data_IF_909718412857
#
_entry.id   IF_909718412857
#
_cell.length_a   1.000
_cell.length_b   1.000
_cell.length_c   1.000
_cell.angle_alpha   90.00
_cell.angle_beta   90.00
_cell.angle_gamma   90.00
#
_symmetry.space_group_name_H-M   'P 1'
#
loop_
_entity.id
_entity.type
_entity.pdbx_description
1 polymer ?
#
# COMPACT_ATOMS: atom_id res chain seq x y z
N UNK A 1 15.42 11.46 23.19
CA UNK A 1 13.61 11.21 22.19
C UNK A 1 13.53 9.46 21.99
N UNK A 2 14.27 8.63 22.52
CA UNK A 2 14.11 7.03 22.32
C UNK A 2 13.40 6.64 23.88
N UNK A 3 14.07 7.56 25.14
CA UNK A 3 12.68 7.55 26.45
C UNK A 3 11.71 7.74 26.20
N UNK A 4 11.48 8.56 25.87
CA UNK A 4 10.45 10.11 25.81
C UNK A 4 9.26 9.49 25.01
N UNK A 5 9.86 8.84 23.76
CA UNK A 5 8.46 7.72 22.94
C UNK A 5 7.95 6.15 24.12
N UNK A 6 9.27 5.99 24.04
CA UNK A 6 9.00 4.56 25.08
C UNK A 6 8.14 5.20 27.06
N UNK A 7 8.13 6.32 26.98
CA UNK A 7 7.72 6.92 28.26
C UNK A 7 5.79 7.09 27.45
N UNK A 8 6.05 7.67 26.66
CA UNK A 8 4.54 8.14 25.69
C UNK A 8 4.28 7.13 25.99
N UNK A 9 5.06 6.13 24.75
CA UNK A 9 4.03 5.07 24.86
C UNK A 9 3.76 4.10 25.79
N UNK A 10 4.48 3.85 26.85
CA UNK A 10 4.05 3.31 28.02
C UNK A 10 2.35 3.81 28.58
N UNK A 11 2.72 5.13 28.93
CA UNK A 11 1.52 5.87 29.74
C UNK A 11 0.08 6.24 28.57
N UNK A 12 0.50 5.95 27.08
CA UNK A 12 -1.03 6.37 26.06
C UNK A 12 -1.41 4.17 26.04
N UNK A 13 -1.01 3.75 27.01
CA UNK A 13 -1.62 2.10 26.67
C UNK A 13 -3.22 2.31 27.33
N UNK A 14 -3.27 3.33 27.84
CA UNK A 14 -4.82 3.57 28.76
C UNK A 14 -5.46 4.13 27.72
N UNK A 15 -7.27 3.52 27.61
CA UNK A 15 -8.13 4.87 26.78
C UNK A 15 -7.77 5.27 26.04
N UNK A 16 -8.55 6.77 26.13
CA UNK A 16 -8.51 7.90 25.26
C UNK A 16 -7.28 8.23 24.66
N UNK A 17 -5.69 7.82 25.37
CA UNK A 17 -4.86 8.38 25.13
C UNK A 17 -4.36 8.21 24.10
N UNK A 18 -3.98 6.66 23.54
CA UNK A 18 -3.64 5.82 22.85
C UNK A 18 -4.41 6.72 21.24
N UNK A 19 -5.62 7.45 21.18
CA UNK A 19 -5.94 7.61 19.91
C UNK A 19 -5.81 8.66 19.95
N UNK A 20 -5.31 9.60 20.94
CA UNK A 20 -4.98 11.59 21.08
C UNK A 20 -3.08 11.07 20.30
N UNK A 21 -2.90 9.88 21.08
CA UNK A 21 -1.36 10.09 20.32
C UNK A 21 -1.53 9.71 18.77
N UNK A 22 -2.08 9.06 18.53
CA UNK A 22 -2.47 8.34 17.13
C UNK A 22 -2.45 9.82 15.81
N UNK A 23 -3.54 10.68 16.70
CA UNK A 23 -4.07 11.53 15.67
C UNK A 23 -3.12 12.73 15.71
N UNK A 24 -2.13 12.45 17.09
CA UNK A 24 -1.05 14.05 17.50
C UNK A 24 -0.22 13.19 16.07
N UNK A 25 0.42 11.98 16.13
CA UNK A 25 1.33 11.61 14.95
C UNK A 25 1.01 11.67 13.72
N UNK A 26 -0.07 11.96 13.68
CA UNK A 26 -0.50 11.60 12.01
C UNK A 26 -0.33 13.81 11.53
N UNK A 27 -0.96 14.36 12.36
CA UNK A 27 -0.61 15.86 12.33
C UNK A 27 0.41 16.03 12.43
N UNK A 28 1.58 15.88 13.52
CA UNK A 28 3.38 16.39 13.30
C UNK A 28 3.77 15.75 11.65
N UNK A 29 3.46 14.36 11.37
CA UNK A 29 3.92 14.16 10.40
C UNK A 29 3.20 14.75 8.83
N UNK A 30 2.18 15.48 9.44
CA UNK A 30 1.72 15.83 7.99
C UNK A 30 2.54 17.00 8.03
N UNK A 31 2.15 17.94 8.59
CA UNK A 31 2.83 19.50 9.16
C UNK A 31 4.11 19.14 8.88
N UNK A 32 5.25 18.15 9.12
CA UNK A 32 6.36 17.56 8.63
C UNK A 32 6.62 16.66 7.99
N UNK A 33 6.38 16.79 6.65
CA UNK A 33 6.97 15.80 5.84
C UNK A 33 8.37 15.09 6.17
N UNK A 34 9.27 16.07 6.19
CA UNK A 34 10.82 15.23 6.30
C UNK A 34 10.88 14.35 7.18
N UNK A 35 10.36 14.93 8.35
CA UNK A 35 10.35 14.02 9.71
C UNK A 35 9.81 12.74 9.57
N UNK A 36 8.79 12.42 8.94
CA UNK A 36 7.81 10.62 7.79
C UNK A 36 8.91 10.42 7.38
N UNK A 37 9.77 11.19 6.21
CA UNK A 37 10.47 11.13 5.44
C UNK A 37 11.56 10.14 6.28
N UNK A 38 12.26 10.63 7.15
CA UNK A 38 13.38 10.32 7.99
C UNK A 38 13.82 9.76 8.78
N UNK A 39 12.58 9.97 9.62
CA UNK A 39 12.03 9.53 10.91
C UNK A 39 11.05 8.40 11.39
N UNK A 40 10.14 8.47 10.07
CA UNK A 40 8.50 8.18 10.81
C UNK A 40 8.10 6.48 10.48
N UNK A 41 9.49 5.67 9.86
CA UNK A 41 9.74 4.78 9.72
C UNK A 41 10.11 3.89 11.25
N UNK A 42 11.20 4.49 12.00
CA UNK A 42 11.70 4.67 12.99
C UNK A 42 10.62 4.41 14.21
N UNK A 43 9.95 5.64 14.46
CA UNK A 43 8.93 6.15 15.20
C UNK A 43 7.90 5.00 15.19
N UNK A 44 6.90 4.68 13.78
CA UNK A 44 5.91 3.62 13.74
C UNK A 44 6.95 2.56 14.71
N UNK A 45 7.66 1.76 14.10
CA UNK A 45 8.11 0.63 14.23
C UNK A 45 8.51 0.32 15.93
N UNK A 46 8.92 1.53 16.67
CA UNK A 46 9.40 1.96 18.07
C UNK A 46 8.26 1.67 18.99
N UNK A 47 6.96 2.39 18.63
CA UNK A 47 5.41 2.26 18.93
C UNK A 47 4.93 0.99 18.99
N UNK A 48 4.83 0.27 17.84
CA UNK A 48 4.35 -1.06 17.33
C UNK A 48 5.66 -2.07 18.15
N UNK A 49 6.47 -2.11 18.94
CA UNK A 49 7.09 -2.64 19.61
C UNK A 49 6.32 -2.60 21.21
N UNK A 50 6.14 -1.16 21.49
CA UNK A 50 5.45 -1.37 22.81
C UNK A 50 3.98 -1.28 22.77
N UNK A 51 2.89 -0.61 22.09
CA UNK A 51 1.95 -0.65 21.75
C UNK A 51 0.62 -1.90 21.21
N UNK A 52 1.59 -3.22 20.75
CA UNK A 52 0.99 -3.73 19.83
C UNK A 52 0.33 -3.46 18.22
N UNK A 53 1.41 -3.91 17.51
CA UNK A 53 1.32 -3.59 15.91
C UNK A 53 0.13 -3.37 15.17
N UNK A 54 -0.75 -4.23 15.61
CA UNK A 54 -1.87 -4.48 14.86
C UNK A 54 -3.15 -2.90 15.50
N UNK A 55 -2.89 -2.92 16.77
CA UNK A 55 -3.74 -1.60 17.62
C UNK A 55 -3.45 -0.36 16.67
N UNK A 56 -1.97 -0.25 16.49
CA UNK A 56 -1.60 0.98 15.48
C UNK A 56 -2.32 1.05 14.90
N UNK A 57 -1.85 -0.36 13.36
CA UNK A 57 -2.61 0.07 12.13
C UNK A 57 -3.84 0.39 12.18
N UNK A 58 -4.65 -0.66 13.16
CA UNK A 58 -6.38 -0.27 12.95
C UNK A 58 -6.82 1.66 13.52
N UNK A 59 -5.56 2.06 14.18
CA UNK A 59 -6.32 3.49 14.46
C UNK A 59 -6.15 4.46 13.18
N UNK A 60 -4.87 4.05 12.87
CA UNK A 60 -3.93 5.04 12.02
C UNK A 60 -4.92 4.99 10.48
N UNK A 61 -5.93 3.50 9.47
CA UNK A 61 -6.27 3.11 8.94
C UNK A 61 -7.86 4.19 8.27
N UNK A 62 -8.42 4.16 9.53
CA UNK A 62 -9.57 5.22 9.80
C UNK A 62 -9.29 6.57 9.04
N UNK A 63 -8.22 7.25 9.61
CA UNK A 63 -7.68 8.44 10.10
C UNK A 63 -7.16 8.79 8.37
N UNK A 64 -6.25 8.11 7.93
CA UNK A 64 -5.99 7.87 6.23
C UNK A 64 -6.59 7.74 5.63
N UNK A 65 -7.63 7.22 5.53
CA UNK A 65 -9.10 6.67 4.65
C UNK A 65 -9.99 8.59 4.39
N UNK A 66 -9.89 9.18 5.22
CA UNK A 66 -10.20 10.33 5.64
C UNK A 66 -9.08 11.59 5.21
N UNK A 67 -8.27 11.12 4.76
CA UNK A 67 -7.07 12.37 4.53
C UNK A 67 -7.35 12.93 3.11
N UNK A 68 -7.42 13.88 3.19
CA UNK A 68 -8.00 15.46 1.75
C UNK A 68 -6.45 15.77 1.45
N UNK A 69 -5.32 15.53 2.10
CA UNK A 69 -4.14 15.57 1.68
C UNK A 69 -3.45 14.50 1.11
N UNK A 70 -4.04 14.43 -0.30
CA UNK A 70 -3.66 12.91 -0.86
C UNK A 70 -2.07 12.45 -1.01
N UNK A 71 -1.17 13.47 -1.70
CA UNK A 71 0.03 13.47 -1.34
C UNK A 71 0.30 12.26 0.15
N UNK A 72 0.80 13.28 1.07
CA UNK A 72 0.97 12.85 2.30
C UNK A 72 0.41 11.50 3.23
N UNK A 73 -0.89 11.39 2.41
CA UNK A 73 -1.66 10.05 2.66
C UNK A 73 -0.92 9.20 1.75
N UNK A 74 -0.23 8.90 0.88
CA UNK A 74 0.04 8.05 -0.10
C UNK A 74 1.93 7.98 0.43
N UNK A 75 2.23 8.95 0.93
CA UNK A 75 3.89 8.95 1.42
C UNK A 75 3.56 7.79 3.04
N UNK A 76 2.18 8.06 3.68
CA UNK A 76 2.39 7.85 4.79
C UNK A 76 1.31 6.09 4.70
N UNK A 77 1.06 5.71 3.73
CA UNK A 77 0.59 4.47 3.48
C UNK A 77 2.17 3.78 2.80
N UNK A 78 2.86 4.26 1.94
CA UNK A 78 3.76 3.65 1.38
C UNK A 78 4.74 3.14 2.89
N UNK A 79 5.15 4.42 3.60
CA UNK A 79 5.87 3.86 4.96
C UNK A 79 4.96 2.86 5.74
N UNK A 80 3.73 3.12 6.01
CA UNK A 80 2.84 1.83 7.02
C UNK A 80 3.10 -0.01 5.98
N UNK A 81 2.99 0.72 4.65
CA UNK A 81 3.37 -0.65 3.65
C UNK A 81 4.67 -0.95 3.68
N UNK A 82 5.42 -0.29 3.71
CA UNK A 82 7.50 -0.89 3.92
C UNK A 82 7.29 -1.51 5.71
N UNK A 83 7.02 -0.68 6.42
CA UNK A 83 6.78 -1.56 7.98
C UNK A 83 6.43 -2.59 7.79
N UNK A 84 5.09 -2.87 7.49
CA UNK A 84 4.04 -3.78 7.42
C UNK A 84 5.07 -5.37 7.20
N UNK A 85 5.81 -5.23 5.37
CA UNK A 85 6.58 -5.83 4.93
C UNK A 85 7.90 -6.38 5.43
N UNK A 86 8.22 -5.67 5.91
CA UNK A 86 9.72 -5.59 6.50
C UNK A 86 9.61 -5.64 7.59
N UNK A 87 9.11 -5.22 8.68
CA UNK A 87 9.34 -4.91 10.49
C UNK A 87 9.22 -6.55 10.85
N UNK A 88 10.00 -6.41 12.24
CA UNK A 88 9.68 -8.07 12.58
C UNK A 88 8.59 -8.66 13.77
N UNK A 89 8.44 -6.88 14.10
CA UNK A 89 7.40 -6.39 15.09
C UNK A 89 5.99 -6.55 14.27
N UNK A 90 5.71 -7.04 13.20
CA UNK A 90 4.52 -6.96 12.13
C UNK A 90 4.40 -8.63 12.10
N UNK A 91 5.12 -9.46 12.12
CA UNK A 91 4.94 -10.54 11.83
C UNK A 91 3.71 -11.11 12.28
N UNK A 92 3.02 -11.30 13.35
CA UNK A 92 1.60 -11.28 13.76
C UNK A 92 0.57 -10.80 12.37
N UNK A 93 0.55 -9.62 12.48
CA UNK A 93 -0.18 -8.79 11.86
C UNK A 93 -0.13 -9.35 10.57
N UNK A 94 1.03 -9.63 9.96
CA UNK A 94 1.22 -10.58 8.37
C UNK A 94 0.78 -11.78 8.60
N UNK A 95 0.53 -12.87 9.48
CA UNK A 95 -0.06 -13.46 9.56
C UNK A 95 -1.40 -13.68 9.71
N UNK A 96 -2.09 -12.88 10.26
CA UNK A 96 -3.42 -12.05 10.19
C UNK A 96 -4.49 -12.19 9.18
N UNK A 97 -3.01 -11.10 8.60
CA UNK A 97 -3.97 -11.06 6.77
C UNK A 97 -3.43 -12.10 6.13
N UNK A 98 -2.44 -13.10 6.11
CA UNK A 98 -2.76 -14.28 5.14
C UNK A 98 -3.61 -15.35 5.31
N UNK A 99 -4.60 -15.08 6.50
CA UNK A 99 -5.38 -16.11 7.23
C UNK A 99 -6.51 -15.32 7.67
N UNK A 100 -7.64 -15.18 6.75
CA UNK A 100 -8.74 -14.69 6.25
C UNK A 100 -10.29 -15.27 6.52
N UNK A 101 -9.95 -16.34 7.57
CA UNK A 101 -10.66 -17.18 7.74
C UNK A 101 -11.78 -16.58 9.33
N UNK A 102 -10.99 -15.56 10.20
CA UNK A 102 -11.38 -14.55 11.09
C UNK A 102 -12.40 -13.97 10.52
N UNK A 103 -13.27 -12.89 11.08
CA UNK A 103 -14.18 -11.93 10.95
C UNK A 103 -13.29 -10.32 11.46
N UNK A 104 -12.25 -10.85 12.30
CA UNK A 104 -11.17 -9.70 12.61
C UNK A 104 -10.44 -9.65 11.81
N UNK A 105 -9.76 -10.85 10.88
CA UNK A 105 -8.77 -10.64 10.25
C UNK A 105 -9.47 -10.25 8.80
N UNK A 106 -10.40 -10.12 8.72
CA UNK A 106 -11.02 -9.61 7.24
C UNK A 106 -11.55 -8.43 7.64
N UNK A 107 -11.95 -8.10 8.87
CA UNK A 107 -12.03 -6.38 8.76
C UNK A 107 -10.38 -5.66 9.23
N UNK A 108 -9.44 -6.11 9.46
CA UNK A 108 -8.17 -5.85 9.72
C UNK A 108 -8.10 -5.24 8.33
N UNK A 109 -7.95 -6.43 6.92
CA UNK A 109 -7.76 -6.21 5.64
C UNK A 109 -8.37 -5.49 5.21
N UNK A 110 -9.50 -5.24 5.12
CA UNK A 110 -10.63 -4.03 4.68
C UNK A 110 -10.83 -3.09 5.24
N UNK A 111 -10.02 -2.28 6.39
CA UNK A 111 -9.78 -1.33 6.84
C UNK A 111 -8.21 -0.96 6.52
N UNK A 112 -7.69 -1.48 6.50
CA UNK A 112 -6.19 -1.26 5.45
C UNK A 112 -6.37 -1.51 4.20
N UNK A 113 -6.93 -2.02 3.48
CA UNK A 113 -7.45 -2.03 1.99
C UNK A 113 -7.92 -0.63 1.85
N UNK A 114 -9.30 0.16 2.52
CA UNK A 114 -9.99 1.31 2.14
C UNK A 114 -8.71 2.48 2.44
N UNK A 115 -7.55 2.44 3.42
CA UNK A 115 -6.73 3.63 3.34
C UNK A 115 -5.14 3.40 2.57
N UNK A 116 -5.12 2.39 2.14
CA UNK A 116 -4.23 1.61 1.23
C UNK A 116 -4.93 2.49 -0.21
N UNK A 117 -5.49 2.36 -0.34
CA UNK A 117 -5.87 2.56 -1.75
C UNK A 117 -5.51 4.19 -2.19
N UNK A 118 -4.79 5.34 -1.00
CA UNK A 118 -3.64 6.54 -1.37
C UNK A 118 -2.81 5.76 -2.24
N UNK A 119 -1.99 4.63 -2.28
CA UNK A 119 -1.08 4.49 -2.70
C UNK A 119 -1.50 3.03 -3.52
N UNK A 120 -1.38 3.23 -4.72
CA UNK A 120 -1.52 1.99 -5.99
C UNK A 120 -0.89 0.50 -5.66
N UNK A 121 0.64 0.96 -5.64
CA UNK A 121 1.41 -0.01 -5.19
C UNK A 121 1.48 -1.02 -4.04
N UNK A 122 1.22 0.21 -2.85
CA UNK A 122 0.94 -0.60 -1.15
C UNK A 122 -0.63 -1.75 -1.40
N UNK A 123 -1.45 -0.87 -2.27
CA UNK A 123 -2.64 -1.73 -2.07
C UNK A 123 -2.37 -2.60 -2.58
N UNK A 124 -1.90 -3.00 -3.69
CA UNK A 124 -1.53 -4.37 -4.37
C UNK A 124 -0.84 -5.27 -3.63
N UNK A 125 0.42 -4.79 -2.83
CA UNK A 125 1.04 -5.55 -2.07
C UNK A 125 0.38 -5.89 -1.23
N UNK A 126 -0.45 -5.05 -0.35
CA UNK A 126 -1.60 -6.00 0.66
C UNK A 126 -2.75 -7.06 -0.19
N UNK A 127 -3.16 -7.14 -1.19
CA UNK A 127 -3.25 -8.10 -1.86
C UNK A 127 -2.41 -9.60 -1.89
N UNK A 128 -1.45 -8.59 -2.60
CA UNK A 128 -0.66 -10.21 -2.51
C UNK A 128 -0.37 -10.79 -1.47
N UNK A 129 0.11 -9.85 -0.07
CA UNK A 129 0.11 -10.27 0.94
C UNK A 129 -0.82 -11.02 1.75
N UNK A 130 -2.01 -10.98 1.61
CA UNK A 130 -3.00 -11.50 2.36
C UNK A 130 -3.76 -12.89 0.99
N UNK A 131 -3.04 -13.17 -0.03
CA UNK A 131 -3.13 -13.97 -0.61
C UNK A 131 -4.88 -13.73 -1.60
N UNK A 132 -4.94 -12.59 -1.96
CA UNK A 132 -6.37 -11.70 -2.79
C UNK A 132 -5.70 -11.80 -4.04
N UNK A 133 -5.61 -12.49 -4.78
CA UNK A 133 -5.13 -13.08 -6.21
C UNK A 133 -6.17 -12.67 -7.33
N UNK A 134 -7.71 -12.48 -6.87
CA UNK A 134 -8.16 -12.10 -8.04
C UNK A 134 -8.96 -10.62 -7.69
N UNK A 135 -8.79 -10.33 -6.48
CA UNK A 135 -8.59 -8.63 -6.26
C UNK A 135 -7.97 -7.95 -7.23
N UNK A 136 -6.12 -8.59 -6.68
CA UNK A 136 -5.18 -8.11 -7.26
C UNK A 136 -5.10 -7.95 -8.42
N UNK A 137 -5.73 -9.02 -9.44
CA UNK A 137 -5.74 -9.07 -10.87
C UNK A 137 -6.71 -8.10 -11.33
N UNK A 138 -7.79 -7.20 -10.53
CA UNK A 138 -8.83 -6.65 -11.23
C UNK A 138 -8.39 -4.98 -10.82
N UNK A 139 -7.36 -4.96 -9.25
CA UNK A 139 -6.30 -3.82 -9.50
C UNK A 139 -5.45 -3.53 -10.39
N UNK A 140 -4.95 -4.42 -10.75
CA UNK A 140 -4.14 -4.57 -12.34
C UNK A 140 -4.36 -4.32 -13.60
N UNK A 141 -5.82 -4.15 -13.91
CA UNK A 141 -5.96 -3.51 -14.98
C UNK A 141 -6.62 -2.51 -14.38
N UNK A 142 -6.86 -1.75 -13.42
CA UNK A 142 -7.08 -0.56 -13.14
C UNK A 142 -5.93 0.33 -13.39
N UNK A 143 -4.52 -0.49 -12.54
CA UNK A 143 -3.63 0.29 -13.18
C UNK A 143 -3.22 1.18 -14.68
N UNK A 144 -3.61 0.31 -15.69
CA UNK A 144 -3.71 0.83 -17.16
C UNK A 144 -4.59 2.00 -17.23
N UNK A 145 -5.54 2.53 -16.28
CA UNK A 145 -6.01 3.50 -16.53
C UNK A 145 -5.28 5.05 -15.71
N UNK A 146 -4.38 4.73 -14.55
CA UNK A 146 -3.84 5.35 -13.81
C UNK A 146 -2.45 6.37 -15.08
N UNK A 147 -2.54 7.43 -14.23
CA UNK A 147 -1.18 8.32 -14.68
C UNK A 147 0.06 7.62 -14.12
N UNK A 148 1.21 6.79 -15.21
CA UNK A 148 2.30 6.58 -14.57
C UNK A 148 2.82 7.66 -14.27
N UNK A 149 3.64 7.25 -12.65
CA UNK A 149 4.44 8.45 -12.68
C UNK A 149 5.37 7.62 -12.42
N UNK A 150 6.58 8.90 -12.11
CA UNK A 150 7.90 8.33 -11.75
C UNK A 150 7.87 7.07 -10.33
N UNK A 151 7.53 7.84 -9.88
CA UNK A 151 7.01 7.55 -8.13
C UNK A 151 6.60 5.91 -7.88
N UNK A 152 5.10 6.29 -8.73
CA UNK A 152 4.89 5.01 -9.02
C UNK A 152 5.61 3.47 -9.43
N UNK A 153 6.27 4.11 -10.22
CA UNK A 153 7.39 3.25 -11.01
C UNK A 153 8.09 2.66 -10.02
N UNK A 154 8.92 3.49 -9.24
CA UNK A 154 10.05 3.14 -8.03
C UNK A 154 8.93 2.13 -7.04
N UNK A 155 7.99 2.85 -6.98
CA UNK A 155 7.02 1.81 -5.59
C UNK A 155 7.14 0.53 -6.08
N UNK A 156 6.37 0.00 -7.27
CA UNK A 156 6.29 -1.18 -8.00
C UNK A 156 7.61 -1.58 -8.17
N UNK A 157 8.84 -1.02 -8.40
CA UNK A 157 10.63 -1.62 -8.57
C UNK A 157 10.34 -2.10 -7.10
N UNK A 158 10.36 -1.39 -6.39
CA UNK A 158 10.74 -2.02 -4.75
C UNK A 158 9.76 -3.09 -4.45
N UNK A 159 8.33 -3.08 -4.57
CA UNK A 159 7.66 -4.35 -4.52
C UNK A 159 7.93 -5.56 -4.97
N UNK A 160 8.64 -5.41 -6.55
CA UNK A 160 9.50 -6.74 -7.28
C UNK A 160 10.06 -7.44 -6.05
N UNK A 161 11.32 -6.43 -6.30
CA UNK A 161 12.10 -6.66 -5.37
C UNK A 161 12.00 -7.18 -3.76
N UNK A 162 11.15 -7.14 -3.31
CA UNK A 162 9.94 -8.06 -1.96
C UNK A 162 9.81 -8.82 -2.56
N UNK A 163 8.95 -9.17 -3.59
CA UNK A 163 8.78 -10.14 -4.13
C UNK A 163 9.53 -11.57 -4.08
N UNK A 164 10.46 -11.29 -4.22
CA UNK A 164 12.22 -12.17 -3.68
C UNK A 164 12.35 -12.06 -2.46
N UNK A 165 12.33 -11.48 -1.82
CA UNK A 165 12.31 -11.47 -0.47
C UNK A 165 11.46 -12.91 0.29
N UNK A 166 12.24 -13.17 1.46
CA UNK A 166 11.51 -14.47 2.60
C UNK A 166 9.84 -14.02 2.80
N UNK A 167 9.62 -12.49 3.12
CA UNK A 167 8.26 -12.72 3.11
C UNK A 167 7.07 -12.84 1.74
N UNK A 168 7.96 -12.68 0.68
CA UNK A 168 6.49 -13.65 -0.36
C UNK A 168 7.28 -14.95 -0.37
N UNK A 169 7.68 -15.79 0.67
CA UNK A 169 8.30 -16.95 0.47
C UNK A 169 6.96 -18.03 -0.48
N UNK A 170 5.86 -17.51 0.34
CA UNK A 170 4.59 -18.46 0.38
C UNK A 170 4.02 -17.97 -1.11
N UNK A 171 3.93 -16.92 -1.42
CA UNK A 171 3.75 -16.72 -3.07
C UNK A 171 4.33 -17.12 -3.83
N UNK A 172 5.44 -17.29 -3.96
CA UNK A 172 6.96 -17.64 -4.84
C UNK A 172 6.22 -19.50 -4.90
N UNK A 173 6.36 -19.89 -3.64
CA UNK A 173 5.87 -21.50 -3.56
C UNK A 173 4.65 -21.85 -4.17
N UNK A 174 3.28 -20.76 -3.97
CA UNK A 174 2.08 -20.97 -4.61
C UNK A 174 1.94 -20.74 -6.05
N UNK A 175 3.29 -20.48 -6.53
CA UNK A 175 4.05 -19.97 -8.32
C UNK A 175 3.56 -21.98 -8.45
N UNK A 176 4.07 -22.59 -7.93
CA UNK A 176 4.06 -24.13 -8.31
C UNK A 176 2.50 -24.79 -8.70
N UNK A 177 1.94 -24.45 -8.38
CA UNK A 177 0.46 -24.73 -9.02
C UNK A 177 -0.72 -23.33 -9.23
N UNK A 178 -0.42 -23.30 -10.63
CA UNK A 178 -1.36 -22.48 -11.50
C UNK A 178 -3.05 -22.97 -11.39
N UNK A 179 -2.86 -24.32 -11.35
CA UNK A 179 -4.54 -24.47 -11.43
C UNK A 179 -5.42 -23.76 -10.01
N UNK A 180 -4.57 -24.39 -9.35
CA UNK A 180 -5.02 -23.83 -7.90
C UNK A 180 -4.79 -22.13 -7.91
N UNK A 181 -3.82 -21.41 -8.60
CA UNK A 181 -3.83 -20.10 -8.17
C UNK A 181 -3.61 -19.17 -9.56
N UNK A 182 -4.63 -19.30 -10.22
CA UNK A 182 -4.45 -19.02 -11.68
C UNK A 182 -4.16 -17.11 -11.69
N UNK A 183 -5.28 -16.52 -10.79
CA UNK A 183 -5.00 -15.29 -10.28
C UNK A 183 -3.92 -14.84 -10.39
N UNK A 184 -3.07 -15.30 -9.39
CA UNK A 184 -1.37 -15.51 -8.98
C UNK A 184 -0.81 -15.04 -10.32
N UNK A 185 -0.77 -15.90 -11.14
CA UNK A 185 0.12 -15.38 -12.64
C UNK A 185 -0.21 -14.36 -13.16
N UNK A 186 -2.06 -14.22 -13.05
CA UNK A 186 -2.74 -13.30 -14.23
C UNK A 186 -2.23 -11.92 -13.72
N UNK A 187 -2.39 -11.82 -12.49
CA UNK A 187 -1.51 -10.92 -11.36
C UNK A 187 -0.13 -10.17 -11.43
N UNK A 188 0.91 -11.14 -11.25
CA UNK A 188 2.20 -10.81 -12.27
C UNK A 188 2.62 -10.75 -13.26
N UNK A 189 1.94 -11.22 -14.54
CA UNK A 189 2.35 -11.09 -15.63
C UNK A 189 1.56 -9.73 -16.08
N UNK A 190 0.66 -9.46 -15.55
CA UNK A 190 0.09 -7.98 -15.62
C UNK A 190 0.68 -7.12 -14.84
N UNK A 191 1.54 -7.24 -14.19
CA UNK A 191 2.57 -6.38 -13.65
C UNK A 191 3.89 -6.42 -14.46
N UNK A 192 4.15 -7.56 -14.48
CA UNK A 192 5.34 -7.67 -15.84
C UNK A 192 4.87 -6.86 -17.10
N UNK A 193 3.69 -6.60 -17.41
CA UNK A 193 3.44 -5.97 -18.72
C UNK A 193 3.28 -4.38 -18.53
N UNK A 194 2.85 -3.80 -16.99
CA UNK A 194 3.08 -2.13 -16.66
C UNK A 194 4.29 -1.93 -16.60
N UNK A 195 5.46 -3.19 -16.48
CA UNK A 195 6.71 -2.66 -15.79
C UNK A 195 7.48 -2.08 -17.34
N UNK A 196 8.71 -0.75 -17.61
CA UNK A 196 9.35 -0.67 -18.41
C UNK A 196 10.53 -1.51 -18.01
N UNK A 197 11.22 -2.04 -19.32
CA UNK A 197 12.32 -2.78 -19.38
C UNK A 197 13.67 -2.37 -18.84
N UNK A 198 13.49 -2.70 -17.42
CA UNK A 198 14.23 -2.29 -16.35
C UNK A 198 14.53 -3.48 -15.35
N UNK A 199 15.44 -3.51 -14.78
CA UNK A 199 16.06 -4.53 -13.32
C UNK A 199 14.62 -5.32 -12.68
N UNK A 200 14.05 -4.86 -12.50
CA UNK A 200 12.60 -5.15 -12.11
C UNK A 200 11.53 -6.01 -12.89
N UNK A 201 11.72 -5.44 -14.18
CA UNK A 201 11.29 -6.40 -15.09
C UNK A 201 12.10 -7.73 -15.23
N UNK A 202 13.25 -8.09 -15.64
CA UNK A 202 14.11 -9.31 -15.39
C UNK A 202 13.88 -9.81 -13.87
N UNK A 203 13.85 -8.86 -13.27
CA UNK A 203 13.47 -9.68 -11.89
C UNK A 203 12.55 -10.77 -11.49
N UNK A 204 11.58 -9.89 -12.14
CA UNK A 204 9.98 -10.63 -12.24
C UNK A 204 10.23 -12.22 -13.28
N UNK A 205 10.41 -11.15 -14.32
CA UNK A 205 10.64 -12.38 -16.00
C UNK A 205 11.40 -13.56 -15.33
N UNK A 206 12.75 -13.27 -14.61
CA UNK A 206 13.56 -14.49 -14.69
C UNK A 206 12.63 -15.46 -13.39
N UNK A 207 11.90 -15.30 -12.37
CA UNK A 207 11.42 -15.59 -11.17
C UNK A 207 9.89 -16.60 -12.42
N UNK A 208 9.29 -15.62 -13.17
CA UNK A 208 8.05 -16.42 -13.59
C UNK A 208 8.22 -17.74 -14.57
N UNK A 209 9.89 -17.08 -15.26
CA UNK A 209 10.30 -18.14 -16.20
C UNK A 209 10.67 -19.74 -15.11
N UNK A 210 11.15 -19.37 -14.31
CA UNK A 210 11.45 -20.74 -13.18
C UNK A 210 9.71 -21.45 -12.75
N UNK A 211 8.67 -20.88 -13.14
CA UNK A 211 7.65 -21.54 -13.09
C UNK A 211 6.94 -22.39 -13.96
N UNK A 212 6.34 -23.00 -14.01
CA UNK A 212 5.86 -24.03 -14.65
C UNK A 212 4.53 -23.06 -15.48
N UNK A 213 4.76 -23.78 -16.84
CA UNK A 213 3.81 -22.90 -17.85
C UNK A 213 2.67 -23.72 -17.42
N UNK A 214 1.67 -22.60 -17.31
CA UNK A 214 0.38 -22.76 -17.16
C UNK A 214 -0.43 -23.23 -18.33
N UNK A 215 -0.06 -23.31 -19.45
CA UNK A 215 -0.63 -23.73 -20.56
C UNK A 215 -0.44 -25.33 -20.49
N UNK A 216 1.14 -25.97 -19.48
CA UNK A 216 1.27 -27.35 -20.42
C UNK A 216 0.29 -28.54 -18.65
N UNK A 217 -0.16 -27.15 -18.03
CA UNK A 217 -0.67 -28.25 -16.59
C UNK A 217 -2.28 -28.43 -17.24
N UNK A 218 -2.54 -29.90 -16.62
CA UNK A 218 -4.01 -30.41 -16.92
C UNK A 218 -5.15 -29.63 -16.38
N UNK A 219 -6.45 -28.98 -16.99
CA UNK A 219 -7.21 -28.29 -16.02
C UNK A 219 -7.75 -28.78 -14.79
N UNK A 220 -7.34 -28.64 -13.94
CA UNK A 220 -7.86 -29.16 -12.91
C UNK A 220 -9.08 -28.40 -12.11
N UNK A 221 -9.81 -29.55 -11.89
CA UNK A 221 -11.31 -29.05 -11.59
C UNK A 221 -11.31 -28.10 -10.58
N UNK A 222 -11.72 -26.85 -10.27
CA UNK A 222 -11.96 -25.95 -8.96
C UNK A 222 -12.78 -26.42 -8.17
N UNK A 223 -11.65 -27.43 -7.20
CA UNK A 223 -12.34 -27.93 -5.91
C UNK A 223 -10.94 -27.22 -5.01
N UNK A 224 -11.05 -25.99 -4.48
CA UNK A 224 -10.91 -25.06 -3.27
C UNK A 224 -11.83 -23.79 -3.24
N UNK A 225 -12.48 -24.05 -2.37
CA UNK A 225 -13.47 -23.14 -1.79
C UNK A 225 -12.70 -22.85 -0.37
N UNK A 226 -11.00 -21.85 -0.51
CA UNK A 226 -10.40 -22.10 0.75
C UNK A 226 -11.35 -20.96 1.56
N UNK A 227 -11.63 -21.79 2.69
CA UNK A 227 -12.58 -20.94 3.50
C UNK A 227 -12.55 -19.44 3.91
N UNK A 228 -12.32 -18.49 3.13
CA UNK A 228 -11.73 -17.23 3.20
C UNK A 228 -13.63 -16.92 3.51
N UNK A 229 -13.70 -15.94 4.79
CA UNK A 229 -15.29 -15.62 4.87
C UNK A 229 -15.15 -14.14 3.73
N UNK A 230 -16.60 -14.44 2.70
CA UNK A 230 -16.93 -13.96 1.61
C UNK A 230 -16.41 -12.24 1.42
N UNK A 231 -15.65 -12.02 0.83
CA UNK A 231 -15.24 -10.07 1.03
C UNK A 231 -16.06 -9.73 -0.45
N UNK A 232 -17.01 -8.63 0.04
CA UNK A 232 -17.65 -7.91 -1.26
C UNK A 232 -16.19 -6.93 -1.74
N UNK A 233 -15.59 -7.72 -2.88
CA UNK A 233 -15.09 -6.51 -3.59
C UNK A 233 -14.98 -5.39 -4.16
N UNK A 234 -16.09 -5.23 -4.72
CA UNK A 234 -16.98 -4.33 -5.53
C UNK A 234 -17.12 -2.92 -4.83
N UNK A 235 -17.52 -2.66 -3.71
CA UNK A 235 -17.21 -1.47 -2.50
C UNK A 235 -16.00 -1.14 -2.72
N UNK A 236 -15.00 -2.28 -2.61
CA UNK A 236 -13.42 -1.75 -2.86
C UNK A 236 -13.06 -1.48 -3.48
N UNK A 237 -13.37 -2.18 -4.97
CA UNK A 237 -13.05 -1.43 -6.25
C UNK A 237 -13.15 0.02 -6.48
N UNK A 238 -14.47 -0.07 -6.10
CA UNK A 238 -15.29 1.32 -6.43
C UNK A 238 -14.05 2.36 -5.59
N UNK A 239 -14.53 2.36 -4.46
CA UNK A 239 -13.44 2.99 -3.43
C UNK A 239 -12.22 3.34 -3.85
N UNK A 240 -11.14 2.57 -4.69
CA UNK A 240 -9.90 2.58 -4.81
C UNK A 240 -9.98 3.05 -6.09
N UNK A 241 -11.00 3.45 -7.21
CA UNK A 241 -10.50 4.35 -8.35
C UNK A 241 -11.09 5.42 -7.84
N UNK A 242 -12.21 6.14 -7.14
CA UNK A 242 -12.77 7.36 -6.27
C UNK A 242 -11.30 7.70 -6.05
N UNK A 243 -10.38 7.09 -4.70
CA UNK A 243 -9.33 7.45 -4.46
C UNK A 243 -8.45 8.11 -5.31
N UNK A 244 -8.19 7.00 -6.17
CA UNK A 244 -7.02 7.29 -7.72
C UNK A 244 -7.67 8.46 -8.72
N UNK A 245 -8.79 9.06 -8.57
CA UNK A 245 -9.43 9.89 -9.05
C UNK A 245 -9.16 11.53 -8.44
N UNK A 246 -9.50 11.68 -7.07
CA UNK A 246 -8.73 12.87 -6.01
C UNK A 246 -7.52 12.83 -6.21
N UNK A 247 -6.29 11.38 -6.67
CA UNK A 247 -5.28 12.16 -6.68
C UNK A 247 -4.62 12.73 -8.26
N UNK A 248 -5.55 12.21 -9.49
CA UNK A 248 -5.26 13.05 -10.73
C UNK A 248 -6.24 14.01 -10.58
N UNK A 249 -7.29 14.55 -9.67
CA UNK A 249 -7.45 15.97 -9.94
C UNK A 249 -6.26 17.01 -8.51
N UNK A 250 -5.90 16.00 -7.80
CA UNK A 250 -5.15 17.30 -7.02
C UNK A 250 -3.73 17.52 -7.77
N UNK A 251 -3.43 16.46 -8.48
CA UNK A 251 -1.85 16.88 -8.73
C UNK A 251 -2.55 17.91 -10.20
N UNK A 252 -3.36 17.77 -11.24
CA UNK A 252 -3.86 18.84 -12.01
C UNK A 252 -3.81 19.82 -11.82
N UNK A 253 -4.41 20.01 -10.26
CA UNK A 253 -4.79 21.39 -9.55
C UNK A 253 -3.36 21.95 -9.57
N UNK A 254 -2.43 21.06 -8.44
CA UNK A 254 -1.24 21.40 -8.58
C UNK A 254 -0.10 21.88 -9.36
N UNK A 255 -0.40 21.34 -10.90
CA UNK A 255 0.05 21.76 -12.26
C UNK A 255 -0.11 23.47 -12.67
N UNK A 256 -1.44 22.64 -12.64
CA UNK A 256 -2.20 24.31 -13.35
C UNK A 256 -1.72 25.55 -12.03
N UNK A 257 -1.55 25.97 -11.21
CA UNK A 257 -0.86 26.55 -9.99
C UNK A 257 0.31 26.82 -10.06
N UNK A 258 1.41 26.04 -10.45
CA UNK A 258 2.57 26.15 -10.82
C UNK A 258 2.88 26.63 -12.09
N UNK A 259 1.71 26.82 -12.98
CA UNK A 259 2.05 27.55 -14.06
C UNK A 259 1.30 29.19 -14.16
N UNK A 260 0.19 29.10 -12.62
CA UNK A 260 -0.25 30.91 -12.61
C UNK A 260 0.90 31.47 -12.49
N UNK A 261 2.04 30.61 -11.18
CA UNK A 261 3.08 31.33 -10.04
C UNK A 261 4.43 31.38 -10.86
N UNK A 262 4.02 30.89 -12.36
CA UNK A 262 5.53 31.11 -13.13
C UNK A 262 4.77 32.49 -14.25
N UNK A 263 3.94 33.13 -14.02
CA UNK A 263 3.04 34.00 -15.16
C UNK A 263 3.83 35.31 -14.37
N UNK A 264 4.60 36.02 -15.15
CA UNK A 264 5.24 37.25 -14.63
C UNK A 264 4.19 38.80 -14.65
N UNK A 265 4.16 39.40 -13.53
CA UNK A 265 3.29 40.18 -13.20
C UNK A 265 3.55 41.54 -14.12
N UNK A 266 2.93 41.20 -15.46
CA UNK A 266 2.70 42.30 -16.12
C UNK A 266 1.88 43.04 -15.99
N UNK A 267 2.12 44.50 -14.78
CA UNK A 267 1.36 45.58 -14.92
C UNK A 267 1.50 46.80 -13.56
N UNK A 268 3.34 46.71 -13.75
CA UNK A 268 3.55 48.00 -12.78
C UNK A 268 4.39 48.95 -13.32
N UNK A 269 4.27 49.03 -15.25
CA UNK A 269 5.16 50.12 -15.32
C UNK A 269 4.10 51.91 -15.04
N UNK A 270 4.79 52.16 -13.83
CA UNK A 270 4.63 53.12 -13.45
C UNK A 270 4.38 54.67 -14.40
N UNK A 271 3.73 55.15 -15.10
CA UNK A 271 3.49 55.63 -15.79
C UNK A 271 4.20 57.26 -15.00
N UNK A 272 5.39 57.73 -14.97
CA UNK A 272 5.94 59.13 -14.78
C UNK A 272 6.16 59.76 -15.92
N UNK A 273 4.87 60.98 -16.54
CA UNK A 273 5.33 62.00 -17.16
C UNK A 273 4.39 63.03 -16.05
#
# INVERSE_FOLDING_TARGET
VRLNLQVMALICQKGDRFQLLMNTLIKEFREDLELLEKRGSLIIRLLAVHLHAEKIFRALAPILEKETDVEYASLMVQTLNFILLTSRELFEVRQNLRNLKKPENVELFVILYRSWCHNPSATLALCLLACMYEPGTLLINQFAELEITVGFLVEIDKLVQLLESPIFASLRLQLLEPGKYPHLYKCLYGLLMLLPQSGAFETLRNRLSCAPNPSLLPPHSQDNKNNIVEIDFEPLLHHFVEIQERHVLARQAARAASFVALRPTVGETKSKK
#
